data_IF_076034496151
#
_entry.id   IF_076034496151
#
_cell.length_a   1.000
_cell.length_b   1.000
_cell.length_c   1.000
_cell.angle_alpha   90.00
_cell.angle_beta   90.00
_cell.angle_gamma   90.00
#
_symmetry.space_group_name_H-M   'P 1'
#
loop_
_entity.id
_entity.type
_entity.pdbx_description
1 polymer ?
#
# COMPACT_ATOMS: atom_id res chain seq x y z
N UNK A 1 5.63 -3.52 -0.95
CA UNK A 1 4.94 -1.91 -0.36
C UNK A 1 6.03 -1.64 0.64
N UNK A 2 7.23 -0.40 0.50
CA UNK A 2 7.86 -0.49 2.08
C UNK A 2 7.14 1.06 2.43
N UNK A 3 6.87 0.91 3.91
CA UNK A 3 6.20 1.43 4.51
C UNK A 3 7.31 2.98 5.23
N UNK A 4 7.46 4.11 5.34
CA UNK A 4 8.63 4.77 6.14
C UNK A 4 7.34 5.83 7.12
N UNK A 5 8.00 6.09 8.13
CA UNK A 5 7.42 7.00 9.34
C UNK A 5 7.22 8.54 8.71
N UNK A 6 6.69 9.15 9.31
CA UNK A 6 6.78 10.34 9.09
C UNK A 6 8.38 10.97 9.03
N UNK A 7 8.88 10.62 10.09
CA UNK A 7 10.22 11.20 9.94
C UNK A 7 11.30 10.55 9.09
N UNK A 8 11.40 9.20 8.45
CA UNK A 8 12.16 8.25 7.62
C UNK A 8 12.55 7.52 8.62
N UNK A 9 12.73 7.38 9.93
CA UNK A 9 13.40 6.91 10.67
C UNK A 9 13.07 5.20 10.84
N UNK A 10 12.20 4.66 10.53
CA UNK A 10 11.04 3.84 10.16
C UNK A 10 11.02 3.17 8.62
N UNK A 11 11.66 1.97 8.70
CA UNK A 11 11.06 1.48 6.93
C UNK A 11 10.90 0.21 7.18
N UNK A 12 9.53 -0.09 7.12
CA UNK A 12 9.16 -1.54 6.97
C UNK A 12 8.15 -2.18 6.17
N UNK A 13 8.38 -3.18 5.58
CA UNK A 13 7.82 -4.00 4.37
C UNK A 13 5.81 -4.01 5.10
N UNK A 14 5.45 -3.50 4.35
CA UNK A 14 4.23 -3.31 4.40
C UNK A 14 3.38 -4.74 4.43
N UNK A 15 3.36 -5.67 3.78
CA UNK A 15 3.24 -7.46 3.71
C UNK A 15 3.50 -8.28 4.85
N UNK A 16 4.43 -7.25 5.71
CA UNK A 16 4.93 -8.25 7.05
C UNK A 16 4.51 -7.43 8.49
N UNK A 17 3.76 -6.12 8.27
CA UNK A 17 3.26 -5.54 9.52
C UNK A 17 2.04 -5.43 10.07
N UNK A 18 1.86 -5.38 11.31
CA UNK A 18 0.41 -4.68 11.36
C UNK A 18 0.14 -3.03 11.26
N UNK A 19 -0.31 -2.52 10.92
CA UNK A 19 -0.78 -0.86 11.53
C UNK A 19 -1.58 -0.67 11.82
N UNK A 20 -2.05 0.03 13.22
CA UNK A 20 -3.37 0.14 13.71
C UNK A 20 -3.27 1.41 14.35
N UNK A 21 -4.12 2.35 14.61
CA UNK A 21 -4.30 3.65 15.25
C UNK A 21 -3.97 3.04 16.89
N UNK A 22 -3.27 4.13 17.71
CA UNK A 22 -3.37 4.44 18.94
C UNK A 22 -3.51 5.90 19.13
N UNK A 23 -4.90 6.11 19.45
CA UNK A 23 -5.10 7.82 19.75
C UNK A 23 -5.17 8.19 18.37
N UNK A 24 -3.94 9.62 18.56
CA UNK A 24 -3.57 10.49 17.15
C UNK A 24 -2.40 9.74 16.81
N UNK A 25 -1.88 8.75 17.14
CA UNK A 25 -0.66 8.20 16.54
C UNK A 25 -1.09 6.65 15.59
N UNK A 26 -0.47 6.90 14.58
CA UNK A 26 -0.56 4.78 14.03
C UNK A 26 1.37 4.71 14.00
N UNK A 27 0.55 3.26 14.08
CA UNK A 27 1.86 2.38 14.57
C UNK A 27 1.52 1.37 14.19
N UNK A 28 3.03 0.82 13.47
CA UNK A 28 3.07 -0.59 13.11
C UNK A 28 3.69 -2.14 14.23
N UNK A 29 3.11 -2.85 14.32
CA UNK A 29 3.86 -3.84 15.01
C UNK A 29 4.55 -4.78 14.12
N UNK A 30 5.71 -4.82 14.17
CA UNK A 30 6.72 -6.14 13.42
C UNK A 30 7.39 -6.81 14.57
N UNK A 31 7.34 -8.41 14.36
CA UNK A 31 8.18 -9.30 15.34
C UNK A 31 7.79 -9.10 16.82
N UNK A 32 6.74 -8.41 17.25
CA UNK A 32 6.02 -8.04 18.64
C UNK A 32 6.57 -6.91 19.13
N UNK A 33 7.12 -6.02 18.09
CA UNK A 33 7.50 -4.58 18.77
C UNK A 33 6.70 -3.60 18.28
N UNK A 34 6.58 -2.13 18.62
CA UNK A 34 6.26 -1.32 18.23
C UNK A 34 7.11 0.03 17.93
N UNK A 35 6.44 0.09 16.54
CA UNK A 35 6.89 1.70 15.65
C UNK A 35 6.29 2.06 15.48
N UNK A 36 6.42 3.60 15.64
CA UNK A 36 5.55 4.85 15.66
C UNK A 36 5.82 5.39 13.99
N UNK A 37 4.96 5.60 13.05
CA UNK A 37 4.61 5.27 12.14
C UNK A 37 4.05 7.41 11.41
N UNK A 38 3.30 7.69 12.60
CA UNK A 38 3.45 8.80 12.07
C UNK A 38 2.17 9.45 13.70
N UNK A 39 2.58 10.50 14.30
CA UNK A 39 1.56 11.26 15.25
C UNK A 39 0.95 12.51 14.90
N UNK A 40 -0.17 12.83 15.13
CA UNK A 40 -1.13 13.52 14.17
C UNK A 40 -1.52 14.51 15.47
N UNK A 41 -2.04 15.80 15.14
CA UNK A 41 -3.31 16.42 15.79
C UNK A 41 -4.18 16.04 16.72
N UNK A 42 -4.80 14.58 15.67
CA UNK A 42 -6.53 14.50 15.97
C UNK A 42 -6.19 12.92 15.78
N UNK A 43 -7.19 12.50 16.44
CA UNK A 43 -7.87 10.81 15.79
C UNK A 43 -7.91 10.92 14.04
N UNK A 44 -9.24 12.12 13.64
CA UNK A 44 -9.79 12.06 12.56
C UNK A 44 -8.38 12.37 11.43
N UNK A 45 -7.14 12.52 12.01
CA UNK A 45 -6.16 13.05 10.85
C UNK A 45 -5.44 11.41 10.95
N UNK A 46 -5.10 10.91 11.84
CA UNK A 46 -4.83 9.28 12.10
C UNK A 46 -5.53 8.57 11.40
N UNK A 47 -6.69 8.54 11.62
CA UNK A 47 -7.83 7.84 10.58
C UNK A 47 -7.26 7.79 9.45
N UNK A 48 -7.33 9.12 9.05
CA UNK A 48 -7.25 9.57 6.92
C UNK A 48 -6.12 8.85 7.26
N UNK A 49 -4.43 9.37 7.54
CA UNK A 49 -3.17 8.99 7.22
C UNK A 49 -3.48 7.39 6.94
N UNK A 50 -4.24 6.30 7.48
CA UNK A 50 -4.40 5.38 7.72
C UNK A 50 -5.06 4.58 6.48
N UNK A 51 -6.53 5.36 6.24
CA UNK A 51 -6.64 5.98 4.85
C UNK A 51 -6.18 5.24 3.35
N UNK A 52 -4.90 6.70 3.51
CA UNK A 52 -3.89 7.31 2.23
C UNK A 52 -3.28 5.98 2.04
N UNK A 53 -2.58 5.20 3.72
CA UNK A 53 -1.96 3.92 3.11
C UNK A 53 -2.57 2.48 2.66
N UNK A 54 -3.76 2.75 2.58
CA UNK A 54 -4.82 1.01 2.51
C UNK A 54 -4.91 1.93 1.05
N UNK A 55 -5.22 3.17 0.26
CA UNK A 55 -5.45 3.80 -1.09
C UNK A 55 -4.28 3.35 -1.99
N UNK A 56 -3.22 3.79 -1.66
CA UNK A 56 -1.81 3.87 -2.28
C UNK A 56 -1.43 1.92 -2.82
N UNK A 57 -2.15 1.14 -1.24
CA UNK A 57 -1.84 -0.23 -1.21
C UNK A 57 -2.92 -0.71 -2.25
N UNK A 58 -3.95 -0.05 -2.43
CA UNK A 58 -5.16 -0.84 -3.47
C UNK A 58 -4.91 -0.53 -4.98
N UNK A 59 -4.30 0.95 -5.25
CA UNK A 59 -4.17 1.36 -6.51
C UNK A 59 -2.73 1.04 -7.20
N UNK A 60 -1.51 0.17 -6.10
CA UNK A 60 -0.39 -0.32 -6.91
C UNK A 60 -1.16 -1.29 -8.05
N UNK A 61 -0.76 -1.23 -9.53
CA UNK A 61 -1.41 -1.71 -10.90
C UNK A 61 -0.54 -3.18 -10.31
N UNK A 62 -1.39 -4.60 -10.69
CA UNK A 62 -0.69 -5.34 -11.16
C UNK A 62 -0.29 -5.66 -12.18
N UNK A 63 0.68 -5.97 -13.25
CA UNK A 63 1.26 -6.12 -14.38
C UNK A 63 1.37 -7.60 -15.02
N UNK A 64 0.45 -7.44 -16.27
CA UNK A 64 0.19 -8.43 -16.93
C UNK A 64 0.94 -8.75 -18.24
N UNK A 65 1.73 -9.37 -18.75
CA UNK A 65 2.33 -9.69 -19.65
C UNK A 65 2.14 -10.48 -20.23
N UNK A 66 1.17 -10.64 -21.51
CA UNK A 66 1.20 -11.70 -22.82
C UNK A 66 0.19 -12.83 -21.95
N UNK A 67 -0.60 -12.09 -20.87
CA UNK A 67 -1.11 -13.28 -19.98
C UNK A 67 -3.07 -13.10 -21.19
N UNK A 68 -3.53 -14.48 -21.24
CA UNK A 68 -4.61 -14.18 -21.51
C UNK A 68 -5.37 -13.99 -20.14
N UNK A 69 -6.57 -12.89 -20.11
CA UNK A 69 -7.16 -12.80 -19.30
C UNK A 69 -8.73 -13.75 -18.98
N UNK A 70 -9.11 -14.83 -18.55
CA UNK A 70 -11.18 -15.06 -18.82
C UNK A 70 -11.77 -14.38 -17.84
N UNK A 71 -12.92 -14.90 -17.53
CA UNK A 71 -13.69 -14.14 -17.05
C UNK A 71 -13.69 -14.26 -15.75
N UNK A 72 -13.35 -15.85 -15.44
CA UNK A 72 -12.95 -15.88 -13.73
C UNK A 72 -12.00 -15.05 -13.47
N UNK A 73 -10.67 -14.94 -13.90
CA UNK A 73 -9.64 -13.92 -13.52
C UNK A 73 -10.06 -12.25 -13.81
N UNK A 74 -10.91 -11.68 -14.49
CA UNK A 74 -11.55 -10.68 -14.68
C UNK A 74 -12.33 -10.62 -13.43
N UNK A 75 -13.11 -11.27 -12.89
CA UNK A 75 -14.11 -11.11 -12.03
C UNK A 75 -13.39 -11.27 -10.23
N UNK A 76 -12.08 -12.13 -10.62
CA UNK A 76 -11.00 -11.89 -9.42
C UNK A 76 -10.62 -10.30 -9.11
N UNK A 77 -9.72 -9.83 -9.89
CA UNK A 77 -9.65 -8.57 -10.36
C UNK A 77 -10.53 -7.10 -9.63
N UNK A 78 -11.84 -7.88 -9.75
CA UNK A 78 -12.74 -6.45 -9.68
C UNK A 78 -13.15 -6.73 -8.10
N UNK A 79 -13.02 -8.06 -7.41
CA UNK A 79 -12.83 -8.92 -6.39
C UNK A 79 -11.91 -8.10 -5.23
N UNK A 80 -10.68 -8.08 -5.81
CA UNK A 80 -9.47 -7.24 -5.28
C UNK A 80 -9.54 -5.53 -5.38
N UNK A 81 -10.44 -5.02 -6.07
CA UNK A 81 -10.87 -3.32 -6.22
C UNK A 81 -9.34 -2.91 -6.32
N UNK A 82 -8.46 -3.69 -7.18
CA UNK A 82 -7.04 -3.21 -7.69
C UNK A 82 -7.20 -2.90 -9.13
N UNK A 83 -6.13 -2.27 -9.64
CA UNK A 83 -5.82 -1.74 -11.56
C UNK A 83 -5.09 -3.12 -11.56
N UNK A 84 -5.42 -3.16 -12.88
CA UNK A 84 -4.43 -4.17 -13.88
C UNK A 84 -4.02 -3.25 -14.87
N UNK A 85 -2.58 -3.83 -15.34
CA UNK A 85 -2.20 -2.95 -16.73
C UNK A 85 -1.41 -3.91 -17.74
N UNK A 86 -2.25 -4.06 -18.83
CA UNK A 86 -2.05 -5.23 -19.85
C UNK A 86 -1.36 -5.04 -20.45
N UNK A 87 0.12 -5.99 -20.71
CA UNK A 87 0.94 -5.55 -21.48
C UNK A 87 1.54 -6.58 -22.67
N UNK A 88 1.00 -6.31 -24.45
CA UNK A 88 1.26 -7.15 -24.82
C UNK A 88 2.89 -6.99 -25.99
N UNK A 89 3.40 -7.77 -26.10
CA UNK A 89 5.03 -7.18 -26.19
C UNK A 89 5.08 -8.92 -27.32
N UNK A 90 5.99 -8.53 -28.41
CA UNK A 90 6.51 -9.78 -29.12
C UNK A 90 7.44 -10.81 -28.72
N UNK A 91 7.56 -11.80 -28.99
CA UNK A 91 8.99 -12.35 -28.43
C UNK A 91 9.24 -12.48 -26.97
N UNK A 92 8.17 -12.38 -25.84
CA UNK A 92 8.44 -12.17 -24.82
C UNK A 92 7.15 -13.58 -24.30
N UNK A 93 7.97 -13.92 -23.17
CA UNK A 93 6.74 -15.16 -22.57
C UNK A 93 5.71 -14.27 -21.53
N UNK A 94 5.04 -15.29 -21.54
CA UNK A 94 3.70 -14.35 -20.22
C UNK A 94 4.78 -14.10 -19.07
N UNK A 95 3.94 -13.53 -18.20
CA UNK A 95 4.61 -13.12 -16.63
C UNK A 95 2.87 -11.85 -16.62
N UNK A 96 3.44 -12.30 -15.10
CA UNK A 96 2.52 -11.59 -14.40
C UNK A 96 3.63 -10.37 -12.60
N UNK A 97 3.64 -9.82 -12.66
CA UNK A 97 4.46 -8.80 -11.70
C UNK A 97 3.84 -7.73 -11.13
N UNK A 98 4.16 -7.83 -9.75
CA UNK A 98 3.67 -7.37 -9.26
C UNK A 98 4.71 -6.17 -8.56
N UNK A 99 3.95 -4.83 -8.67
CA UNK A 99 4.78 -3.92 -7.97
C UNK A 99 5.34 -3.66 -6.82
N UNK A 100 6.41 -3.95 -6.49
CA UNK A 100 7.18 -4.12 -5.16
C UNK A 100 7.99 -3.24 -4.70
N UNK A 101 8.35 -2.23 -5.79
CA UNK A 101 9.07 -0.76 -4.96
C UNK A 101 9.09 0.38 -4.93
N UNK A 102 7.21 -0.06 -4.82
CA UNK A 102 6.25 1.29 -3.79
C UNK A 102 7.15 1.48 -2.78
N UNK A 103 6.87 2.83 -2.72
CA UNK A 103 7.10 3.26 -1.05
C UNK A 103 5.83 4.19 -0.81
N UNK A 104 5.58 4.25 0.60
CA UNK A 104 4.46 5.43 1.04
C UNK A 104 5.07 5.67 1.96
N UNK A 105 5.50 7.05 2.34
CA UNK A 105 6.10 7.62 3.76
C UNK A 105 4.73 8.08 4.71
N UNK A 106 4.54 7.93 5.60
CA UNK A 106 3.39 8.90 6.29
C UNK A 106 3.46 10.12 6.09
N UNK A 107 2.44 11.01 6.19
CA UNK A 107 2.51 12.35 5.30
C UNK A 107 2.44 12.82 7.23
N UNK A 108 2.86 14.52 6.83
CA UNK A 108 3.20 15.14 7.90
C UNK A 108 1.37 15.56 8.48
N UNK A 109 1.19 16.03 9.58
CA UNK A 109 0.20 16.47 10.47
C UNK A 109 -0.33 17.53 9.27
N UNK A 110 -0.19 18.45 8.54
CA UNK A 110 -0.29 19.26 8.28
C UNK A 110 -0.65 19.86 6.81
N UNK A 111 0.06 18.14 6.47
CA UNK A 111 -0.23 17.44 4.68
C UNK A 111 -1.60 16.63 4.71
N UNK A 112 -2.59 17.00 6.09
CA UNK A 112 -3.65 16.01 6.30
C UNK A 112 -5.02 17.25 6.26
N UNK A 113 -6.15 16.78 5.10
CA UNK A 113 -6.99 17.90 5.85
C UNK A 113 -7.80 16.96 5.85
N UNK A 114 -8.78 17.25 6.88
CA UNK A 114 -10.39 16.39 7.39
C UNK A 114 -11.68 16.85 7.49
#
# INVERSE_FOLDING_TARGET
MRVISQHGNVDLPYEQIVVCHAMENVIALYNGEKYVLGEYSSKEKAYKAMEMLREAYVGMPIVMQNVAISEDVAKEFEGLKKCGVMVQTENQPSRVDFISNAIFQFPQDDEIEV
#
